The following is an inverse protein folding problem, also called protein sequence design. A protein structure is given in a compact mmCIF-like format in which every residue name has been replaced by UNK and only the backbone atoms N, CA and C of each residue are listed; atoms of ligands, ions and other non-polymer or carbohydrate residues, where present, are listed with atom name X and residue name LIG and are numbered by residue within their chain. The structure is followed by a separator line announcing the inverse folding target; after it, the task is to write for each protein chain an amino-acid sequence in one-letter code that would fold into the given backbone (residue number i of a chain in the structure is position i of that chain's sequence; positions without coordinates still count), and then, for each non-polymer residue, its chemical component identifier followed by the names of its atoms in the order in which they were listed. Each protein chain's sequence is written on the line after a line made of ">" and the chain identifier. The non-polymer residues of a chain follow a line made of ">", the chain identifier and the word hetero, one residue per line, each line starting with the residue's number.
data_IF_623140885347
#
_entry.id   IF_623140885347
#
_cell.length_a   1.000
_cell.length_b   1.000
_cell.length_c   1.000
_cell.angle_alpha   90.00
_cell.angle_beta   90.00
_cell.angle_gamma   90.00
#
_symmetry.space_group_name_H-M   'P 1'
#
loop_
_entity.id
_entity.type
_entity.pdbx_description
1 polymer ?
#
# COMPACT_ATOMS: atom_id res chain seq x y z
N UNK A 1 -6.33 9.40 -3.33
CA UNK A 1 -4.99 8.89 -2.63
C UNK A 1 -4.81 7.22 -2.54
N UNK A 2 -3.86 6.52 -3.12
CA UNK A 2 -3.81 5.19 -3.28
C UNK A 2 -2.69 4.80 -2.03
N UNK A 3 -3.20 3.77 -1.42
CA UNK A 3 -2.21 2.81 -0.20
C UNK A 3 -2.51 1.34 -1.13
N UNK A 4 -1.32 0.75 -0.27
CA UNK A 4 -1.25 -1.10 -0.80
C UNK A 4 -0.03 -1.41 0.51
N UNK A 5 -0.31 -2.36 1.00
CA UNK A 5 0.66 -3.52 1.72
C UNK A 5 0.83 -2.51 2.88
N UNK A 6 -0.08 -2.73 3.40
CA UNK A 6 0.41 -2.18 5.05
C UNK A 6 0.64 -3.06 6.27
N UNK A 7 0.34 -4.09 5.84
CA UNK A 7 0.65 -5.29 6.42
C UNK A 7 0.62 -4.89 8.37
N UNK A 8 -0.59 -5.08 8.89
CA UNK A 8 -0.37 -5.10 9.83
C UNK A 8 -0.20 -5.85 11.27
N UNK A 9 1.00 -5.76 11.94
CA UNK A 9 1.33 -6.96 12.61
C UNK A 9 0.52 -7.80 13.58
N UNK A 10 -0.10 -8.58 13.12
CA UNK A 10 -0.79 -9.73 13.83
C UNK A 10 -0.12 -10.05 15.31
N UNK A 11 -1.15 -10.95 15.71
CA UNK A 11 -0.89 -11.29 16.96
C UNK A 11 0.58 -12.85 17.69
N UNK A 12 0.55 -13.39 16.31
CA UNK A 12 1.17 -14.48 16.18
C UNK A 12 2.66 -14.01 16.27
N UNK A 13 3.08 -14.09 14.77
CA UNK A 13 4.87 -13.59 14.70
C UNK A 13 4.77 -11.98 15.22
N UNK A 14 4.41 -10.88 15.02
CA UNK A 14 4.33 -9.71 15.15
C UNK A 14 5.00 -9.58 16.83
N UNK A 15 6.13 -8.79 16.53
CA UNK A 15 6.99 -8.27 17.78
C UNK A 15 6.08 -7.32 18.64
N UNK A 16 6.22 -7.38 19.79
CA UNK A 16 5.24 -5.99 20.13
C UNK A 16 5.79 -4.24 19.93
N UNK A 17 7.29 -4.29 19.90
CA UNK A 17 7.92 -3.22 20.08
C UNK A 17 7.36 -2.11 18.43
N UNK A 18 8.24 -3.42 17.23
CA UNK A 18 7.89 -3.06 16.01
C UNK A 18 6.23 -2.94 15.56
N UNK A 19 5.40 -3.72 16.60
CA UNK A 19 4.03 -3.28 15.93
C UNK A 19 3.70 -1.93 16.13
N UNK A 20 4.32 -1.49 17.73
CA UNK A 20 4.00 -0.04 18.05
C UNK A 20 4.46 0.94 17.35
N UNK A 21 5.82 0.59 16.60
CA UNK A 21 6.55 1.40 16.05
C UNK A 21 5.93 1.73 14.47
N UNK A 22 5.60 0.86 13.93
CA UNK A 22 4.99 0.52 12.57
C UNK A 22 3.81 1.84 12.37
N UNK A 23 3.04 1.08 13.36
CA UNK A 23 1.45 1.33 13.38
C UNK A 23 1.59 2.62 13.88
N UNK A 24 2.55 3.50 14.61
CA UNK A 24 3.02 4.96 14.91
C UNK A 24 3.16 5.59 13.50
N UNK A 25 4.00 5.10 13.22
CA UNK A 25 4.06 5.71 12.18
C UNK A 25 3.49 5.71 10.76
N UNK A 26 2.39 4.58 10.29
CA UNK A 26 1.38 4.64 9.83
C UNK A 26 0.17 5.32 9.62
N UNK A 27 0.06 5.67 11.17
CA UNK A 27 -1.18 6.36 11.63
C UNK A 27 -0.72 8.17 11.48
N UNK A 28 0.72 8.21 11.80
CA UNK A 28 1.08 9.74 11.67
C UNK A 28 1.32 10.15 10.11
N UNK A 29 1.52 9.14 9.38
CA UNK A 29 1.98 9.14 7.85
C UNK A 29 0.56 9.48 7.21
N UNK A 30 -0.30 8.68 7.28
CA UNK A 30 -2.11 8.79 6.54
C UNK A 30 -2.73 10.00 7.14
N UNK A 31 -2.38 10.45 8.25
CA UNK A 31 -3.19 11.55 8.90
C UNK A 31 -2.44 13.38 8.38
N UNK A 32 -1.43 12.76 8.36
CA UNK A 32 -0.36 14.09 7.31
C UNK A 32 -1.11 14.37 6.01
N UNK A 33 -1.34 12.98 5.52
CA UNK A 33 -1.65 12.88 3.97
C UNK A 33 -2.76 13.56 3.72
N UNK A 34 -3.58 12.97 4.45
CA UNK A 34 -5.20 13.29 5.05
C UNK A 34 -5.02 15.18 4.82
N UNK A 35 -4.29 15.59 5.81
CA UNK A 35 -4.38 17.16 6.08
C UNK A 35 -3.69 17.84 4.78
N UNK A 36 -2.34 17.43 4.48
CA UNK A 36 -1.93 18.03 3.03
C UNK A 36 -2.49 17.97 1.87
N UNK A 37 -2.85 16.45 1.34
CA UNK A 37 -3.45 15.88 0.31
C UNK A 37 -4.87 16.41 -0.25
N UNK A 38 -5.94 16.22 1.12
CA UNK A 38 -7.25 16.60 1.15
C UNK A 38 -7.27 15.73 0.25
N UNK A 39 -7.71 14.55 0.25
CA UNK A 39 -8.34 13.75 -0.96
C UNK A 39 -9.76 13.63 -0.19
N UNK A 40 -10.19 13.35 -1.60
CA UNK A 40 -11.82 13.19 -1.83
C UNK A 40 -11.67 11.74 -1.71
N UNK A 41 -11.28 10.88 -2.27
CA UNK A 41 -11.27 9.40 -2.01
C UNK A 41 -9.94 8.69 -1.79
N UNK A 42 -10.27 7.67 -1.25
CA UNK A 42 -8.90 6.87 -0.94
C UNK A 42 -9.02 5.78 -1.04
N UNK A 43 -7.89 4.62 -1.79
CA UNK A 43 -8.12 3.39 -1.85
C UNK A 43 -7.11 2.67 -1.31
N UNK A 44 -7.45 1.41 -0.61
CA UNK A 44 -6.13 0.86 -0.32
C UNK A 44 -6.54 -0.94 -0.70
N UNK A 45 -5.05 -0.98 -1.08
CA UNK A 45 -5.57 -1.92 -2.43
C UNK A 45 -4.83 -3.49 -1.67
N UNK A 46 -5.43 -3.63 -0.75
CA UNK A 46 -4.78 -5.33 -0.25
C UNK A 46 -3.78 -5.54 0.33
N UNK A 47 -3.47 -6.38 1.10
CA UNK A 47 -2.63 -6.92 2.06
C UNK A 47 -2.68 -5.62 3.69
N UNK A 48 -3.97 -5.38 4.11
CA UNK A 48 -3.98 -4.73 4.84
C UNK A 48 -3.52 -5.22 6.33
N UNK A 49 -3.46 -6.96 6.59
CA UNK A 49 -3.00 -7.43 7.77
C UNK A 49 -2.23 -8.61 7.73
N UNK A 50 -1.29 -8.79 8.39
CA UNK A 50 0.12 -9.45 8.03
C UNK A 50 -0.20 -11.12 8.07
N UNK A 51 -1.45 -11.55 8.85
CA UNK A 51 -2.09 -12.77 9.47
C UNK A 51 -3.34 -13.03 9.70
N UNK A 52 -4.07 -12.25 8.64
CA UNK A 52 -5.45 -11.98 8.70
C UNK A 52 -5.97 -13.82 8.27
N UNK A 53 -5.46 -15.18 7.59
CA UNK A 53 -5.93 -16.13 7.44
C UNK A 53 -5.62 -16.99 8.57
N UNK A 54 -4.76 -16.17 9.59
CA UNK A 54 -4.51 -17.20 10.87
C UNK A 54 -4.69 -16.90 12.35
N UNK A 55 -5.56 -15.58 11.70
CA UNK A 55 -5.97 -15.10 13.04
C UNK A 55 -7.10 -15.36 13.49
N UNK A 56 -7.44 -15.42 15.03
CA UNK A 56 -8.81 -16.04 15.81
C UNK A 56 -9.18 -14.83 15.18
N UNK A 57 -11.16 -15.17 15.16
CA UNK A 57 -12.04 -14.13 15.47
C UNK A 57 -11.84 -12.96 16.13
N UNK A 58 -11.15 -12.96 17.28
CA UNK A 58 -11.39 -12.10 18.24
C UNK A 58 -10.19 -11.21 17.91
N UNK A 59 -8.90 -11.76 17.62
CA UNK A 59 -8.12 -11.63 17.10
C UNK A 59 -7.97 -10.45 15.66
N UNK A 60 -8.83 -10.66 14.86
CA UNK A 60 -9.21 -10.31 13.61
C UNK A 60 -10.32 -8.91 13.97
N UNK A 61 -10.87 -9.28 14.79
CA UNK A 61 -11.74 -8.07 15.31
C UNK A 61 -10.95 -6.89 15.87
N UNK A 62 -10.32 -7.45 16.83
CA UNK A 62 -9.14 -6.56 17.08
C UNK A 62 -8.19 -5.71 16.30
N UNK A 63 -7.63 -6.27 14.88
CA UNK A 63 -7.22 -5.83 13.81
C UNK A 63 -7.67 -4.90 13.37
N UNK A 64 -8.99 -5.34 13.22
CA UNK A 64 -9.75 -4.74 12.01
C UNK A 64 -10.33 -3.02 12.81
N UNK A 65 -10.73 -3.22 14.56
CA UNK A 65 -10.41 -2.10 15.24
C UNK A 65 -9.41 -1.12 15.04
N UNK A 66 -8.07 -1.45 14.99
CA UNK A 66 -6.61 -0.75 15.25
C UNK A 66 -6.46 -0.44 13.73
N UNK A 67 -7.34 -0.65 12.61
CA UNK A 67 -6.93 -0.32 10.99
C UNK A 67 -8.27 0.66 11.42
N UNK A 68 -9.42 0.89 11.17
CA UNK A 68 -10.27 1.74 11.69
C UNK A 68 -9.94 2.76 11.98
N UNK A 69 -9.06 2.82 13.58
CA UNK A 69 -8.55 3.74 14.04
C UNK A 69 -7.75 4.27 13.49
N UNK A 70 -6.36 3.97 12.57
CA UNK A 70 -5.19 4.53 12.40
C UNK A 70 -5.88 4.92 10.95
N UNK A 71 -6.87 4.29 10.02
CA UNK A 71 -7.25 5.21 9.55
C UNK A 71 -8.46 5.84 8.94
N UNK A 72 -8.40 6.42 10.29
CA UNK A 72 -9.56 7.54 10.42
C UNK A 72 -9.33 8.36 9.64
N UNK A 73 -10.54 8.88 8.86
CA UNK A 73 -10.97 9.81 7.94
C UNK A 73 -11.88 11.18 8.50
N UNK A 74 -11.86 12.04 7.49
CA UNK A 74 -13.80 12.63 8.04
C UNK A 74 -14.80 11.76 7.16
N UNK A 75 -16.04 12.56 7.57
CA UNK A 75 -16.95 11.74 6.99
C UNK A 75 -17.31 12.02 5.61
N UNK A 76 -16.71 13.21 4.77
CA UNK A 76 -16.53 13.80 3.45
C UNK A 76 -15.89 13.02 2.46
N UNK A 77 -14.58 12.19 2.97
CA UNK A 77 -13.99 11.27 2.36
C UNK A 77 -13.96 10.02 2.09
N UNK A 78 -14.25 9.49 1.00
CA UNK A 78 -14.75 8.10 0.72
C UNK A 78 -13.28 7.03 1.05
N UNK A 79 -13.10 6.35 1.78
CA UNK A 79 -12.54 4.89 2.18
C UNK A 79 -13.05 3.71 1.44
N UNK A 80 -12.50 3.28 0.19
CA UNK A 80 -12.74 1.81 -0.26
C UNK A 80 -11.07 0.80 -0.67
N UNK A 81 -11.65 -0.40 0.30
CA UNK A 81 -10.71 -0.94 0.39
C UNK A 81 -10.59 -2.93 -0.09
N UNK A 82 -9.62 -3.11 -1.09
CA UNK A 82 -9.36 -4.35 -1.47
C UNK A 82 -8.61 -5.29 -0.25
N UNK A 83 -9.31 -6.38 -0.14
CA UNK A 83 -8.14 -7.17 0.54
C UNK A 83 -6.99 -7.76 -0.60
N UNK A 84 -5.89 -8.53 0.28
CA UNK A 84 -5.10 -8.87 -0.62
C UNK A 84 -4.96 -10.56 -0.13
N UNK A 85 -3.64 -10.96 0.26
CA UNK A 85 -3.41 -12.59 0.04
C UNK A 85 -3.29 -12.73 1.48
N UNK A 86 -2.53 -11.38 2.54
CA UNK A 86 -2.33 -11.59 4.02
C UNK A 86 -3.10 -11.37 4.65
N UNK A 87 -4.50 -10.94 3.88
CA UNK A 87 -5.80 -10.53 4.70
C UNK A 87 -6.69 -11.64 5.14
N UNK A 88 -6.82 -12.93 3.86
CA UNK A 88 -7.62 -13.96 3.76
C UNK A 88 -6.80 -15.14 3.65
N UNK A 89 -5.60 -15.13 3.37
CA UNK A 89 -4.64 -16.10 3.26
C UNK A 89 -5.10 -16.64 1.37
N UNK A 90 -3.37 -17.66 1.25
CA UNK A 90 -4.40 -18.66 -0.35
C UNK A 90 -4.34 -20.05 0.32
N UNK A 91 -6.05 -19.92 -0.06
CA UNK A 91 -6.47 -21.25 0.23
C UNK A 91 -7.19 -21.11 -1.18
N UNK A 92 -7.03 -22.65 -1.82
CA UNK A 92 -7.53 -22.94 -3.55
C UNK A 92 -9.17 -22.60 -3.29
N UNK A 93 -9.58 -21.93 -2.46
CA UNK A 93 -11.19 -22.36 -2.86
C UNK A 93 -12.20 -20.93 -2.51
N UNK A 94 -11.66 -19.60 -2.59
CA UNK A 94 -12.04 -18.58 -2.01
C UNK A 94 -11.14 -17.19 -3.11
N UNK A 95 -11.93 -17.11 -4.15
CA UNK A 95 -13.20 -15.88 -4.75
C UNK A 95 -13.23 -14.88 -4.10
N UNK A 96 -12.42 -14.16 -4.04
CA UNK A 96 -12.46 -12.49 -4.14
C UNK A 96 -12.75 -11.63 -5.64
N UNK A 97 -13.62 -11.18 -6.11
CA UNK A 97 -13.81 -10.62 -7.14
C UNK A 97 -13.28 -9.64 -7.62
N UNK A 98 -12.03 -10.03 -7.75
CA UNK A 98 -10.78 -8.98 -9.13
C UNK A 98 -9.52 -9.66 -8.80
N UNK A 99 -9.29 -10.43 -8.51
CA UNK A 99 -7.59 -11.33 -8.95
C UNK A 99 -8.18 -12.58 -9.57
N UNK A 100 -9.28 -13.24 -9.00
CA UNK A 100 -9.54 -14.58 -9.32
C UNK A 100 -10.56 -14.77 -11.20
N UNK A 101 -11.27 -13.57 -10.91
CA UNK A 101 -11.82 -13.93 -12.55
C UNK A 101 -10.53 -13.63 -13.50
N UNK A 102 -9.12 -13.19 -13.36
CA UNK A 102 -7.52 -13.03 -14.11
C UNK A 102 -7.09 -14.64 -13.90
N UNK A 103 -7.03 -15.69 -13.16
CA UNK A 103 -6.43 -16.74 -12.68
C UNK A 103 -6.75 -17.74 -14.05
N UNK A 104 -7.96 -17.19 -14.77
CA UNK A 104 -8.24 -18.42 -15.91
C UNK A 104 -8.10 -19.92 -16.00
N UNK A 105 -8.76 -20.06 -14.80
CA UNK A 105 -8.38 -21.47 -14.57
C UNK A 105 -10.03 -21.92 -15.03
N UNK A 106 -10.74 -21.73 -15.19
CA UNK A 106 -12.28 -22.43 -15.64
C UNK A 106 -13.05 -22.69 -14.45
N UNK A 107 -12.92 -22.31 -13.29
CA UNK A 107 -13.38 -22.22 -12.30
C UNK A 107 -14.99 -22.04 -12.32
N UNK A 108 -15.94 -22.81 -11.55
CA UNK A 108 -17.53 -22.73 -11.98
C UNK A 108 -17.86 -21.51 -11.05
N UNK A 109 -17.15 -21.02 -9.88
CA UNK A 109 -17.88 -19.78 -9.46
C UNK A 109 -17.08 -18.07 -10.21
N UNK A 110 -16.05 -18.50 -11.07
CA UNK A 110 -15.17 -17.41 -11.45
C UNK A 110 -16.63 -16.79 -12.76
N UNK A 111 -16.72 -18.02 -13.16
CA UNK A 111 -17.54 -17.85 -14.84
C UNK A 111 -18.50 -16.63 -15.16
N UNK A 112 -18.97 -16.19 -13.46
CA UNK A 112 -20.18 -14.81 -13.90
C UNK A 112 -19.21 -13.64 -13.60
N UNK A 113 -18.40 -13.61 -12.69
CA UNK A 113 -16.83 -12.48 -12.74
C UNK A 113 -16.37 -12.08 -14.58
N UNK A 114 -15.99 -13.55 -14.89
CA UNK A 114 -15.43 -13.22 -16.20
C UNK A 114 -16.63 -13.29 -16.86
N UNK A 115 -17.22 -13.21 -16.97
CA UNK A 115 -18.28 -12.78 -17.98
C UNK A 115 -18.86 -11.51 -17.86
N UNK A 116 -18.88 -10.94 -16.70
CA UNK A 116 -18.65 -9.37 -16.29
C UNK A 116 -17.77 -8.58 -16.50
N UNK A 117 -16.34 -9.42 -16.84
CA UNK A 117 -15.01 -8.67 -17.34
C UNK A 117 -14.97 -8.55 -18.71
N UNK A 118 -15.50 -9.51 -19.57
CA UNK A 118 -15.89 -9.35 -21.18
C UNK A 118 -16.93 -8.53 -21.69
N UNK A 119 -18.02 -8.46 -20.76
CA UNK A 119 -18.74 -7.92 -20.86
C UNK A 119 -18.38 -6.17 -20.52
N UNK A 120 -17.70 -5.77 -19.85
CA UNK A 120 -17.22 -4.42 -19.46
C UNK A 120 -15.93 -4.13 -20.76
N UNK A 121 -15.25 -5.10 -20.96
CA UNK A 121 -14.67 -5.01 -21.97
C UNK A 121 -15.14 -4.84 -23.25
N UNK A 122 -15.84 -5.66 -23.76
CA UNK A 122 -16.78 -5.28 -25.09
C UNK A 122 -17.24 -3.89 -24.97
N UNK A 123 -18.36 -3.32 -24.12
CA UNK A 123 -18.69 -2.06 -23.53
C UNK A 123 -17.81 -0.63 -23.63
N UNK A 124 -16.11 -0.82 -23.14
CA UNK A 124 -14.89 -0.28 -23.22
C UNK A 124 -14.49 -0.21 -25.00
N UNK A 125 -14.47 -1.35 -25.04
CA UNK A 125 -13.97 -1.37 -26.99
C UNK A 125 -15.27 -0.91 -27.90
N UNK A 126 -16.60 -1.32 -27.52
CA UNK A 126 -17.53 -0.35 -28.57
C UNK A 126 -17.49 1.54 -28.31
N UNK A 127 -17.27 1.51 -27.08
CA UNK A 127 -17.39 2.93 -26.76
C UNK A 127 -15.89 4.19 -27.63
N UNK A 128 -15.03 3.42 -27.82
CA UNK A 128 -13.66 3.95 -28.76
C UNK A 128 -13.59 3.65 -30.38
N UNK A 129 -15.11 3.12 -31.09
CA UNK A 129 -15.11 2.98 -32.37
C UNK A 129 -15.48 4.45 -33.00
N UNK A 130 -15.35 5.01 -33.88
CA UNK A 130 -15.75 5.96 -34.56
C UNK A 130 -17.05 5.61 -35.03
N UNK A 131 -17.14 4.45 -35.69
CA UNK A 131 -18.91 4.21 -36.41
C UNK A 131 -19.27 3.66 -35.57
N UNK A 132 -20.55 3.40 -35.68
CA UNK A 132 -21.19 2.38 -34.55
C UNK A 132 -21.71 1.34 -35.63
N UNK A 133 -20.86 -0.09 -35.13
CA UNK A 133 -21.76 -1.05 -35.70
C UNK A 133 -22.67 -1.74 -35.06
N UNK A 134 -23.52 -2.87 -35.91
CA UNK A 134 -24.82 -3.22 -35.27
C UNK A 134 -24.57 -4.37 -34.07
N UNK A 135 -23.01 -4.49 -33.85
CA UNK A 135 -22.41 -4.99 -32.50
C UNK A 135 -22.58 -4.28 -31.38
N UNK A 136 -22.56 -3.26 -31.66
CA UNK A 136 -22.14 -2.00 -30.27
C UNK A 136 -23.28 -1.46 -30.20
N UNK A 137 -24.58 -2.17 -29.66
CA UNK A 137 -25.88 -1.65 -29.13
C UNK A 137 -25.97 -0.90 -27.43
N UNK A 138 -26.25 -0.42 -26.86
CA UNK A 138 -25.92 0.56 -25.43
C UNK A 138 -25.81 1.68 -25.25
N UNK A 139 -25.64 2.29 -24.37
CA UNK A 139 -24.73 3.65 -23.64
C UNK A 139 -23.52 3.55 -24.10
N UNK A 140 -22.99 4.71 -25.20
CA UNK A 140 -21.42 4.75 -24.99
C UNK A 140 -21.09 5.23 -23.50
N UNK A 141 -19.89 4.83 -22.92
CA UNK A 141 -19.19 5.18 -22.34
C UNK A 141 -18.10 6.12 -22.27
N UNK A 142 -17.70 7.03 -21.33
CA UNK A 142 -17.20 8.23 -21.70
C UNK A 142 -15.40 7.35 -22.40
N UNK A 143 -14.94 8.51 -23.08
CA UNK A 143 -13.89 7.59 -23.70
C UNK A 143 -12.53 8.05 -22.67
N UNK A 144 -12.46 7.90 -21.93
CA UNK A 144 -11.76 7.67 -20.62
C UNK A 144 -10.98 6.26 -20.11
N UNK A 145 -9.85 6.35 -20.32
CA UNK A 145 -9.21 4.93 -20.51
C UNK A 145 -9.67 4.34 -18.45
N UNK A 146 -10.08 3.19 -18.47
CA UNK A 146 -10.46 2.28 -17.75
C UNK A 146 -9.26 2.55 -16.76
N UNK A 147 -9.56 3.01 -15.27
CA UNK A 147 -8.61 2.82 -14.11
C UNK A 147 -8.73 1.04 -13.61
N UNK A 148 -7.95 0.14 -14.18
CA UNK A 148 -7.84 -0.90 -13.52
C UNK A 148 -7.00 -0.69 -11.86
N UNK A 149 -7.73 -1.27 -10.68
CA UNK A 149 -6.98 -1.20 -9.71
C UNK A 149 -7.17 -2.47 -8.91
N UNK A 150 -5.49 -3.26 -8.59
CA UNK A 150 -5.48 -4.31 -8.21
C UNK A 150 -4.24 -4.45 -7.58
N UNK A 151 -3.77 -5.69 -6.67
CA UNK A 151 -2.86 -5.65 -5.83
C UNK A 151 -1.85 -6.50 -6.22
N UNK A 152 -2.13 -7.78 -7.15
CA UNK A 152 -1.21 -8.35 -8.08
C UNK A 152 -0.55 -7.49 -9.02
N UNK A 153 0.19 -7.86 -9.44
CA UNK A 153 0.94 -7.44 -10.76
C UNK A 153 0.66 -7.55 -11.73
N UNK A 154 0.35 -7.34 -12.99
CA UNK A 154 0.17 -8.12 -13.99
C UNK A 154 1.43 -8.16 -14.79
N UNK A 155 1.41 -9.48 -15.54
CA UNK A 155 2.57 -10.17 -16.33
C UNK A 155 3.36 -9.10 -16.86
N UNK A 156 4.54 -9.20 -16.42
CA UNK A 156 5.80 -8.69 -16.57
C UNK A 156 6.94 -9.71 -16.66
N UNK A 157 8.02 -9.41 -17.80
CA UNK A 157 8.83 -10.82 -18.17
C UNK A 157 9.64 -10.47 -16.71
N UNK A 158 10.60 -9.41 -16.41
CA UNK A 158 10.95 -8.98 -15.57
C UNK A 158 11.06 -7.41 -15.34
N UNK A 159 12.00 -6.76 -14.51
CA UNK A 159 12.29 -5.45 -14.30
C UNK A 159 12.95 -4.66 -15.00
N UNK A 160 13.61 -5.64 -15.98
CA UNK A 160 14.34 -5.33 -16.64
C UNK A 160 14.05 -3.78 -17.91
N UNK A 161 12.66 -3.18 -17.97
CA UNK A 161 12.22 -2.20 -19.04
C UNK A 161 11.99 -1.22 -17.72
N UNK A 162 12.40 -1.19 -16.14
CA UNK A 162 11.78 -0.46 -15.37
C UNK A 162 13.04 0.83 -15.17
N UNK A 163 13.25 2.11 -15.27
CA UNK A 163 14.01 2.64 -15.49
C UNK A 163 14.08 4.23 -14.62
N UNK A 164 12.67 3.61 -13.58
CA UNK A 164 12.34 4.89 -12.01
C UNK A 164 13.21 5.13 -11.11
N UNK A 165 13.35 5.74 -9.83
CA UNK A 165 14.21 6.04 -9.14
C UNK A 165 14.20 4.71 -7.99
N UNK A 166 12.87 4.15 -8.05
CA UNK A 166 12.69 2.49 -7.18
C UNK A 166 12.62 1.61 -7.98
N UNK A 167 13.09 1.30 -9.56
CA UNK A 167 13.76 0.11 -10.14
C UNK A 167 14.45 -0.55 -9.71
N UNK A 168 14.31 -1.81 -10.08
CA UNK A 168 14.93 -3.11 -8.69
C UNK A 168 16.84 -2.45 -8.60
N UNK A 169 17.32 -3.16 -8.15
CA UNK A 169 19.27 -3.23 -8.58
C UNK A 169 19.70 -3.65 -9.23
N UNK A 170 20.15 -3.18 -10.76
CA UNK A 170 21.22 -3.92 -11.62
C UNK A 170 21.09 -5.65 -11.99
N UNK A 171 21.10 -5.66 -11.02
CA UNK A 171 21.64 -7.40 -10.78
C UNK A 171 20.34 -8.28 -10.96
N UNK A 172 19.17 -7.49 -10.28
CA UNK A 172 18.01 -8.37 -10.13
C UNK A 172 17.25 -7.79 -11.27
N UNK A 173 17.19 -6.82 -11.68
CA UNK A 173 16.33 -6.01 -12.78
C UNK A 173 15.81 -7.00 -14.25
N UNK A 174 17.14 -7.86 -14.33
CA UNK A 174 17.04 -8.99 -15.18
C UNK A 174 16.62 -10.63 -15.17
N UNK A 175 16.43 -10.73 -13.47
CA UNK A 175 15.25 -11.78 -13.01
C UNK A 175 14.50 -12.36 -13.52
N UNK A 176 14.29 -13.38 -14.48
CA UNK A 176 12.61 -13.44 -14.92
C UNK A 176 11.87 -13.68 -13.55
N UNK A 177 10.28 -12.98 -13.86
CA UNK A 177 9.69 -13.61 -12.88
C UNK A 177 8.72 -14.61 -13.32
N UNK A 178 8.49 -15.62 -11.82
CA UNK A 178 7.77 -16.65 -12.29
C UNK A 178 6.33 -16.38 -12.19
N UNK A 179 5.33 -16.65 -13.26
CA UNK A 179 3.76 -16.80 -13.50
C UNK A 179 3.22 -17.39 -11.77
N UNK A 180 2.34 -16.74 -11.50
CA UNK A 180 1.44 -17.09 -10.75
C UNK A 180 1.60 -17.15 -9.23
N UNK A 181 2.88 -16.17 -9.12
CA UNK A 181 4.11 -16.56 -8.16
C UNK A 181 4.57 -14.45 -7.76
N UNK A 182 4.81 -14.53 -9.00
CA UNK A 182 5.72 -12.96 -8.67
C UNK A 182 5.09 -12.25 -9.23
N UNK A 183 3.70 -12.48 -10.51
CA UNK A 183 3.44 -11.80 -11.60
C UNK A 183 1.82 -12.60 -12.04
N UNK A 184 0.80 -12.17 -12.04
CA UNK A 184 -0.41 -12.93 -12.93
C UNK A 184 0.09 -13.54 -13.96
N UNK A 185 -0.36 -14.53 -14.15
CA UNK A 185 -0.17 -15.24 -15.63
C UNK A 185 -0.44 -13.70 -16.96
N UNK A 186 -0.08 -14.53 -17.84
CA UNK A 186 0.26 -14.11 -19.37
C UNK A 186 -1.57 -13.73 -19.91
N UNK A 187 -2.25 -14.85 -19.58
CA UNK A 187 -3.40 -15.27 -19.88
C UNK A 187 -4.47 -14.05 -19.02
N UNK A 188 -4.39 -13.97 -17.73
CA UNK A 188 -4.89 -13.53 -17.07
C UNK A 188 -4.76 -12.03 -17.13
N UNK A 189 -3.05 -11.77 -17.14
CA UNK A 189 -2.97 -10.23 -17.64
C UNK A 189 -3.85 -9.40 -18.89
N UNK A 190 -3.95 -10.52 -19.92
CA UNK A 190 -5.30 -9.86 -20.82
C UNK A 190 -6.59 -10.03 -20.59
N UNK A 191 -7.11 -10.71 -19.80
CA UNK A 191 -8.22 -10.25 -19.18
C UNK A 191 -8.69 -9.13 -18.70
N UNK A 192 -7.92 -8.65 -17.79
CA UNK A 192 -7.49 -7.32 -17.00
C UNK A 192 -7.06 -6.35 -18.39
N UNK A 193 -6.48 -6.03 -18.84
CA UNK A 193 -5.78 -5.36 -19.40
C UNK A 193 -6.88 -4.52 -20.80
N UNK A 194 -7.96 -3.93 -20.43
CA UNK A 194 -8.87 -3.19 -21.36
C UNK A 194 -8.21 -2.19 -21.93
N UNK A 195 -7.31 -1.80 -22.03
CA UNK A 195 -6.10 -0.93 -22.99
C UNK A 195 -4.84 -0.50 -22.52
N UNK A 196 -4.13 0.12 -22.79
CA UNK A 196 -3.03 1.06 -22.21
C UNK A 196 -2.84 2.26 -23.09
N UNK A 197 -2.83 3.11 -22.58
CA UNK A 197 -2.34 4.21 -22.86
C UNK A 197 -1.72 5.10 -21.97
N UNK A 198 -0.05 5.37 -21.89
CA UNK A 198 0.97 5.65 -20.69
C UNK A 198 0.16 6.24 -19.65
N UNK A 199 -0.50 5.95 -18.71
CA UNK A 199 -0.20 7.24 -17.44
C UNK A 199 0.75 6.46 -16.49
N UNK A 200 1.39 7.18 -16.41
CA UNK A 200 2.65 6.83 -15.02
C UNK A 200 2.00 7.37 -14.22
N UNK A 201 2.13 6.54 -12.45
CA UNK A 201 1.19 6.92 -11.75
C UNK A 201 2.28 8.01 -10.74
N UNK A 202 2.12 8.84 -10.94
CA UNK A 202 3.42 9.76 -9.73
C UNK A 202 3.92 9.42 -8.41
N UNK A 203 4.69 8.89 -8.23
CA UNK A 203 4.70 8.29 -6.71
C UNK A 203 5.77 9.82 -6.05
N UNK A 204 4.76 10.37 -5.16
CA UNK A 204 5.04 11.42 -4.07
C UNK A 204 6.72 10.47 -3.34
N UNK A 205 7.70 11.63 -3.71
CA UNK A 205 8.50 10.81 -2.65
C UNK A 205 8.09 10.77 -1.44
N UNK A 206 8.79 9.26 -0.97
CA UNK A 206 8.42 9.12 0.40
C UNK A 206 9.63 9.11 1.10
N UNK A 207 9.50 10.41 2.55
CA UNK A 207 11.00 10.19 3.29
C UNK A 207 12.26 8.95 3.48
N UNK A 208 13.19 8.83 3.16
CA UNK A 208 13.58 7.14 3.50
C UNK A 208 13.65 7.37 5.38
N UNK A 209 13.85 6.05 5.59
CA UNK A 209 13.07 5.76 7.18
C UNK A 209 14.67 6.60 7.65
N UNK A 210 15.79 6.46 7.40
CA UNK A 210 16.51 6.88 8.21
C UNK A 210 16.55 8.55 8.25
N UNK A 211 16.16 9.05 7.43
CA UNK A 211 15.63 10.89 7.51
C UNK A 211 14.39 11.27 8.36
N UNK A 212 13.24 10.62 8.68
CA UNK A 212 12.32 10.37 9.66
C UNK A 212 13.05 10.28 10.67
N UNK A 213 13.87 9.10 10.73
CA UNK A 213 14.38 8.59 11.85
C UNK A 213 15.12 9.84 12.81
N UNK A 214 15.94 10.79 12.14
CA UNK A 214 16.74 11.88 12.22
C UNK A 214 16.09 12.79 12.65
N UNK A 215 15.26 13.68 11.70
CA UNK A 215 14.03 14.61 11.83
C UNK A 215 13.70 14.46 13.39
N UNK A 216 12.51 13.42 13.64
CA UNK A 216 12.14 13.01 15.39
C UNK A 216 13.27 13.21 16.62
N UNK A 217 14.42 12.26 16.19
CA UNK A 217 15.32 12.58 17.48
C UNK A 217 16.11 14.17 17.43
N UNK A 218 16.04 14.55 16.07
CA UNK A 218 16.46 16.10 16.16
C UNK A 218 15.64 16.88 16.68
N UNK A 219 14.22 16.89 17.02
CA UNK A 219 13.32 17.70 16.66
C UNK A 219 12.85 17.12 18.48
N UNK A 220 13.49 16.08 19.16
CA UNK A 220 13.14 15.61 20.73
C UNK A 220 14.24 16.11 21.43
N UNK A 221 15.36 16.20 20.45
CA UNK A 221 16.50 16.74 21.54
C UNK A 221 16.53 18.21 21.80
N UNK A 222 15.90 18.94 20.43
CA UNK A 222 15.93 20.56 20.36
C UNK A 222 14.60 20.56 21.68
N UNK A 223 13.70 19.61 21.66
CA UNK A 223 12.41 20.25 22.79
C UNK A 223 12.87 19.73 24.16
N UNK A 224 13.75 18.75 24.85
CA UNK A 224 14.79 18.51 25.75
C UNK A 224 15.04 19.58 25.89
N UNK A 225 16.42 20.59 25.40
CA UNK A 225 17.09 21.61 25.23
C UNK A 225 15.96 23.08 26.09
N UNK A 226 14.87 23.01 25.31
CA UNK A 226 14.15 23.65 25.09
C UNK A 226 13.64 24.58 26.46
N UNK A 227 13.33 23.00 27.07
CA UNK A 227 12.76 22.43 28.29
C UNK A 227 13.39 22.81 29.14
N UNK A 228 15.03 22.59 29.07
CA UNK A 228 15.79 22.28 30.23
C UNK A 228 16.05 23.98 30.26
N UNK A 229 16.61 25.22 29.48
CA UNK A 229 16.38 26.18 29.11
C UNK A 229 15.31 26.79 29.70
N UNK A 230 14.35 26.57 29.46
CA UNK A 230 12.95 26.98 30.40
C UNK A 230 12.90 27.06 31.61
N UNK A 231 13.21 25.96 32.38
CA UNK A 231 13.45 25.62 33.95
C UNK A 231 15.00 25.89 34.16
N UNK A 232 15.70 26.86 33.63
CA UNK A 232 17.50 26.98 34.02
C UNK A 232 17.97 26.18 34.52
N UNK A 233 18.06 24.96 33.88
CA UNK A 233 18.55 23.76 34.45
C UNK A 233 19.97 23.58 33.55
N UNK A 234 19.79 24.26 32.44
CA UNK A 234 20.96 24.01 31.45
C UNK A 234 22.31 24.63 32.19
N UNK A 235 22.63 25.71 33.34
CA UNK A 235 23.81 25.38 33.77
C UNK A 235 24.68 24.23 34.90
N UNK A 236 23.49 23.98 35.13
CA UNK A 236 23.64 22.91 36.96
C UNK A 236 24.11 22.16 35.98
N UNK A 237 23.48 21.06 34.73
CA UNK A 237 23.70 19.79 33.98
C UNK A 237 25.20 19.78 33.28
N UNK A 238 25.23 21.52 32.76
CA UNK A 238 26.79 21.93 32.25
C UNK A 238 27.83 21.19 33.28
N UNK A 239 27.97 22.34 34.88
CA UNK A 239 28.63 22.29 35.66
C UNK A 239 28.68 20.68 36.04
N UNK A 240 27.78 19.74 36.25
CA UNK A 240 27.65 18.11 36.90
C UNK A 240 28.65 17.75 35.90
N UNK A 241 28.33 17.58 34.36
CA UNK A 241 29.16 17.24 33.24
C UNK A 241 30.77 16.96 33.08
N UNK A 242 30.99 18.58 33.77
CA UNK A 242 32.52 19.27 33.57
C UNK A 242 33.44 18.78 34.66
N UNK A 243 32.01 18.67 36.09
CA UNK A 243 32.85 17.87 37.27
C UNK A 243 32.98 16.63 37.32
N UNK A 244 32.12 16.05 37.01
CA UNK A 244 32.60 14.19 36.50
C UNK A 244 33.49 14.23 35.34
N UNK A 245 33.87 15.01 34.17
CA UNK A 245 34.80 15.02 33.71
C UNK A 245 36.35 15.37 33.84
N UNK A 246 36.25 16.09 35.01
CA UNK A 246 37.29 16.54 35.68
C UNK A 246 38.11 15.19 36.66
N UNK A 247 36.89 14.45 37.12
CA UNK A 247 37.20 13.54 38.40
C UNK A 247 37.83 12.41 37.45
N UNK A 248 37.68 12.30 35.71
CA UNK A 248 38.56 11.22 35.01
C UNK A 248 39.85 11.80 34.79
N UNK A 249 40.31 12.80 35.03
CA UNK A 249 41.46 13.08 34.61
C UNK A 249 42.62 13.29 35.53
N UNK A 250 42.71 12.33 36.45
CA UNK A 250 43.58 11.80 37.53
C UNK A 250 43.81 10.80 37.78
N UNK A 251 44.79 10.23 36.84
CA UNK A 251 45.66 9.26 36.89
C UNK A 251 46.96 9.82 36.13
#
# INVERSE_FOLDING_TARGET
>A
MFLADTHLLGKVRGHWLDKLRREWQMERAFQTALWLLQPEVIFILGDIFDEGKWSSSQAWADDVQRFQKMFRHPSNVQLKVVVGNHDIGFHYDFVMVNSVALEGDGCHICSQAEAELIEVSHKLNCSRQKHRTRWCEGQLLPASAPVLLQHYPLYRRSDANCSGEDAALPEERNIPFKEKYDVLSREASQKGSITATDHALSKCYLPRENRVLLTYCGAAVLLVVLVLAHFQLLPSLFLLGWNLLRKRKTT
#
